data_IF_650045633302
#
_entry.id   IF_650045633302
#
_cell.length_a   1.000
_cell.length_b   1.000
_cell.length_c   1.000
_cell.angle_alpha   90.00
_cell.angle_beta   90.00
_cell.angle_gamma   90.00
#
_symmetry.space_group_name_H-M   'P 1'
#
loop_
_entity.id
_entity.type
_entity.pdbx_description
1 polymer ?
#
# COMPACT_ATOMS: atom_id res chain seq x y z
N UNK A 1 13.87 -7.45 -6.90
CA UNK A 1 14.21 -8.72 -6.12
C UNK A 1 12.42 -9.11 -6.91
N UNK A 2 12.44 -10.50 -7.30
CA UNK A 2 11.22 -10.82 -7.76
C UNK A 2 10.22 -11.45 -6.48
N UNK A 3 9.04 -11.12 -7.29
CA UNK A 3 7.78 -10.73 -5.78
C UNK A 3 7.54 -12.53 -5.56
N UNK A 4 7.33 -13.01 -4.39
CA UNK A 4 7.35 -14.20 -4.07
C UNK A 4 6.21 -14.61 -4.60
N UNK A 5 6.27 -15.80 -5.09
CA UNK A 5 4.69 -16.68 -5.97
C UNK A 5 3.87 -16.49 -4.92
N UNK A 6 4.13 -17.47 -3.78
CA UNK A 6 3.21 -16.88 -2.50
C UNK A 6 2.10 -15.78 -2.17
N UNK A 7 2.89 -14.89 -1.76
CA UNK A 7 2.29 -13.54 -1.86
C UNK A 7 1.57 -13.28 -2.94
N UNK A 8 1.61 -13.58 -4.36
CA UNK A 8 1.22 -13.14 -5.61
C UNK A 8 -0.12 -13.78 -5.34
N UNK A 9 -0.37 -15.14 -5.31
CA UNK A 9 -1.61 -16.16 -5.00
C UNK A 9 -2.22 -15.14 -3.80
N UNK A 10 -2.17 -15.02 -2.50
CA UNK A 10 -2.36 -14.43 -1.86
C UNK A 10 -3.15 -12.82 -2.26
N UNK A 11 -2.43 -12.24 -2.49
CA UNK A 11 -2.63 -10.85 -2.90
C UNK A 11 -3.77 -11.00 -4.08
N UNK A 12 -4.37 -12.20 -4.99
CA UNK A 12 -5.09 -12.63 -6.04
C UNK A 12 -6.38 -12.83 -5.38
N UNK A 13 -6.39 -13.76 -4.04
CA UNK A 13 -7.32 -14.14 -3.54
C UNK A 13 -7.98 -13.37 -2.53
N UNK A 14 -7.31 -12.42 -2.12
CA UNK A 14 -7.65 -10.91 -0.98
C UNK A 14 -8.37 -9.71 -2.09
N UNK A 15 -7.82 -9.89 -3.42
CA UNK A 15 -8.53 -9.15 -4.35
C UNK A 15 -10.13 -9.45 -4.83
N UNK A 16 -10.35 -10.56 -4.50
CA UNK A 16 -11.44 -11.27 -4.63
C UNK A 16 -12.49 -10.74 -3.78
N UNK A 17 -12.46 -10.76 -2.67
CA UNK A 17 -12.61 -10.73 -1.37
C UNK A 17 -14.05 -9.36 -1.51
N UNK A 18 -15.29 -9.76 -0.81
CA UNK A 18 -16.00 -8.97 -0.79
C UNK A 18 -15.41 -7.02 -0.08
N UNK A 19 -14.41 -7.26 0.97
CA UNK A 19 -14.56 -6.33 1.45
C UNK A 19 -13.39 -5.15 0.70
N UNK A 20 -12.34 -6.02 -0.74
CA UNK A 20 -11.65 -5.01 -0.85
C UNK A 20 -12.58 -4.29 -2.21
N UNK A 21 -13.57 -5.57 -2.95
CA UNK A 21 -14.12 -5.25 -4.25
C UNK A 21 -14.98 -3.91 -3.73
N UNK A 22 -15.62 -3.84 -2.86
CA UNK A 22 -16.05 -2.49 -1.91
C UNK A 22 -15.01 -1.22 -2.22
N UNK A 23 -14.43 -1.44 -1.55
CA UNK A 23 -13.09 -0.03 -1.70
C UNK A 23 -13.03 0.09 -3.17
N UNK A 24 -12.52 -0.83 -3.76
CA UNK A 24 -12.31 -0.84 -5.08
C UNK A 24 -13.33 -0.04 -6.37
N UNK A 25 -14.01 0.00 -5.61
CA UNK A 25 -15.46 0.23 -6.75
C UNK A 25 -15.79 1.63 -6.38
N UNK A 26 -15.40 2.04 -5.14
CA UNK A 26 -15.77 3.30 -4.16
C UNK A 26 -14.72 4.52 -4.79
N UNK A 27 -13.61 3.98 -4.97
CA UNK A 27 -12.27 4.48 -5.32
C UNK A 27 -12.56 4.80 -6.89
N UNK A 28 -12.73 3.79 -7.57
CA UNK A 28 -13.37 3.97 -9.58
C UNK A 28 -14.61 4.84 -9.27
N UNK A 29 -15.78 4.94 -8.55
CA UNK A 29 -16.72 5.86 -8.55
C UNK A 29 -16.15 7.72 -8.68
N UNK A 30 -14.90 7.42 -7.88
CA UNK A 30 -14.48 8.86 -7.89
C UNK A 30 -14.81 9.53 -6.31
N UNK A 31 -15.26 8.32 -5.20
CA UNK A 31 -15.35 8.57 -3.70
C UNK A 31 -14.04 9.35 -3.53
N UNK A 32 -14.15 10.72 -2.74
CA UNK A 32 -13.16 11.33 -2.50
C UNK A 32 -12.24 11.01 -0.99
N UNK A 33 -13.34 9.99 -0.25
CA UNK A 33 -12.43 9.98 1.35
C UNK A 33 -13.44 8.35 1.29
N UNK A 34 -12.68 7.45 1.31
CA UNK A 34 -12.63 5.85 1.47
C UNK A 34 -12.22 5.50 3.14
N UNK A 35 -13.04 5.22 4.24
CA UNK A 35 -12.58 5.19 5.06
C UNK A 35 -12.55 3.74 5.65
N UNK A 36 -11.11 3.06 5.63
CA UNK A 36 -11.47 1.60 5.74
C UNK A 36 -11.26 1.55 7.13
N UNK A 37 -11.55 0.45 7.94
CA UNK A 37 -11.31 0.30 9.39
C UNK A 37 -11.40 -0.95 9.48
N UNK A 38 -10.78 -1.62 10.67
CA UNK A 38 -10.31 -3.01 11.01
C UNK A 38 -9.82 -3.21 10.44
N UNK A 39 -8.32 -3.10 9.34
CA UNK A 39 -7.63 -4.20 8.65
C UNK A 39 -5.93 -4.01 9.28
N UNK A 40 -5.62 -4.88 9.44
CA UNK A 40 -4.48 -4.98 9.42
C UNK A 40 -3.45 -4.45 8.82
N UNK A 41 -1.75 -3.74 8.98
CA UNK A 41 -1.13 -3.35 8.21
C UNK A 41 -0.52 -3.87 6.59
N UNK A 42 -0.76 -5.21 6.83
CA UNK A 42 -0.34 -6.57 5.68
C UNK A 42 -0.96 -6.25 4.84
N UNK A 43 -2.69 -6.66 5.52
CA UNK A 43 -3.30 -6.62 4.58
C UNK A 43 -3.80 -5.31 3.93
N UNK A 44 -3.21 -4.11 4.55
CA UNK A 44 -3.29 -3.28 3.98
C UNK A 44 -2.63 -2.82 2.25
N UNK A 45 -1.55 -3.54 2.57
CA UNK A 45 -0.66 -3.57 1.70
C UNK A 45 -0.47 -4.59 0.34
N UNK A 46 -1.88 -5.28 0.87
CA UNK A 46 -2.43 -6.54 -0.28
C UNK A 46 -3.15 -5.42 -0.93
N UNK A 47 -4.28 -4.64 -0.26
CA UNK A 47 -5.38 -3.45 -0.61
C UNK A 47 -4.71 -2.36 -1.53
N UNK A 48 -3.56 -2.17 -1.26
CA UNK A 48 -2.76 -1.08 -1.96
C UNK A 48 -2.43 -1.54 -3.32
N UNK A 49 -1.89 -2.68 -2.98
CA UNK A 49 -1.03 -3.09 -4.25
C UNK A 49 -2.82 -3.55 -5.49
N UNK A 50 -3.54 -4.09 -4.91
CA UNK A 50 -4.57 -4.56 -5.38
C UNK A 50 -5.03 -3.17 -6.11
N UNK A 51 -5.81 -2.43 -5.82
CA UNK A 51 -5.90 -0.27 -6.06
C UNK A 51 -4.88 -0.06 -7.35
N UNK A 52 -3.41 -0.03 -7.05
CA UNK A 52 -2.27 0.24 -8.24
C UNK A 52 -2.21 -0.77 -9.46
N UNK A 53 -2.90 -1.86 -9.25
CA UNK A 53 -2.71 -2.63 -10.52
C UNK A 53 -3.91 -2.81 -11.18
N UNK A 54 -5.08 -3.01 -10.28
CA UNK A 54 -6.93 -2.92 -10.81
C UNK A 54 -6.96 -1.35 -11.55
N UNK A 55 -6.79 -0.45 -10.79
CA UNK A 55 -7.23 1.16 -10.96
C UNK A 55 -5.98 1.72 -11.72
N UNK A 56 -4.54 1.20 -11.94
CA UNK A 56 -3.70 1.78 -12.63
C UNK A 56 -3.31 3.30 -11.27
N UNK A 57 -3.72 3.58 -10.29
CA UNK A 57 -3.38 4.24 -9.72
C UNK A 57 -2.06 4.31 -9.22
N UNK A 58 -1.43 5.62 -9.40
CA UNK A 58 -0.06 5.96 -8.17
C UNK A 58 -0.83 6.53 -6.54
N UNK A 59 -0.07 6.13 -5.89
CA UNK A 59 -0.29 5.93 -4.43
C UNK A 59 0.70 6.66 -3.77
N UNK A 60 0.36 7.39 -2.47
CA UNK A 60 0.97 7.88 -1.74
C UNK A 60 0.55 7.48 -0.66
N UNK A 61 1.30 6.33 0.54
CA UNK A 61 1.72 6.04 1.59
C UNK A 61 2.33 7.06 2.15
N UNK A 62 0.85 7.61 3.70
CA UNK A 62 1.66 8.28 4.97
C UNK A 62 1.41 7.26 5.73
N UNK A 63 2.34 7.09 6.87
CA UNK A 63 2.47 6.65 7.83
C UNK A 63 2.64 7.94 9.08
N UNK A 64 2.59 7.72 10.60
CA UNK A 64 3.11 8.78 11.48
C UNK A 64 4.11 8.96 11.68
N UNK A 65 4.89 7.54 11.68
CA UNK A 65 6.12 7.56 11.99
C UNK A 65 7.14 6.74 11.13
N UNK A 66 8.33 6.95 11.49
CA UNK A 66 9.34 6.20 9.90
C UNK A 66 9.61 5.08 10.12
N UNK A 67 9.44 4.40 11.42
CA UNK A 67 9.31 2.70 11.92
C UNK A 67 7.71 2.51 11.25
N UNK A 68 6.92 2.61 11.06
CA UNK A 68 5.62 2.31 10.45
C UNK A 68 5.84 2.43 8.87
N UNK A 69 6.20 4.03 8.54
CA UNK A 69 7.17 3.95 6.79
C UNK A 69 7.58 3.03 6.57
N UNK A 70 8.57 2.71 7.43
CA UNK A 70 9.80 1.58 6.79
C UNK A 70 9.04 -0.11 6.60
N UNK A 71 7.91 -0.57 7.52
CA UNK A 71 7.33 -1.12 7.77
C UNK A 71 6.24 -1.25 6.56
N UNK A 72 5.98 -0.45 5.67
CA UNK A 72 4.84 -0.10 5.01
C UNK A 72 5.71 -0.44 3.95
N UNK A 73 6.95 -0.03 3.40
CA UNK A 73 7.73 0.16 2.08
C UNK A 73 8.61 -1.46 2.33
N UNK A 74 8.48 -2.80 3.22
CA UNK A 74 8.74 -3.84 3.16
C UNK A 74 7.91 -4.23 2.51
N UNK A 75 6.67 -4.07 3.90
CA UNK A 75 5.41 -5.13 3.10
C UNK A 75 5.28 -5.38 1.51
N UNK A 76 5.14 -3.57 1.15
CA UNK A 76 4.55 -3.07 -0.39
C UNK A 76 5.24 -3.90 -1.26
N UNK A 77 6.97 -3.58 -0.71
CA UNK A 77 8.21 -4.21 -1.27
C UNK A 77 7.98 -5.84 -1.52
N UNK A 78 7.66 -6.50 -0.80
CA UNK A 78 7.70 -8.26 -0.80
C UNK A 78 6.48 -8.24 -1.94
N UNK A 79 4.97 -7.34 -2.01
CA UNK A 79 3.96 -7.96 -3.22
C UNK A 79 3.83 -7.33 -4.21
N UNK A 80 4.63 -6.16 -4.37
CA UNK A 80 4.92 -5.49 -5.45
C UNK A 80 5.48 -5.48 -6.24
N UNK A 81 7.04 -5.42 -5.68
CA UNK A 81 8.39 -5.25 -6.18
C UNK A 81 8.86 -4.17 -5.81
N UNK A 82 10.10 -3.97 -5.78
CA UNK A 82 11.32 -2.49 -5.67
C UNK A 82 11.37 -1.67 -6.81
N UNK A 83 10.83 -2.37 -8.12
CA UNK A 83 10.51 -1.43 -9.25
C UNK A 83 9.49 -0.44 -9.20
N UNK A 84 8.58 -0.59 -8.20
CA UNK A 84 7.15 0.37 -8.23
C UNK A 84 7.00 0.18 -6.90
N UNK A 85 7.79 0.12 -5.82
CA UNK A 85 7.80 1.07 -4.11
C UNK A 85 9.06 1.81 -4.48
N UNK A 86 8.84 3.04 -3.64
CA UNK A 86 9.74 4.02 -3.27
C UNK A 86 9.43 4.57 -2.44
N UNK A 87 10.67 4.70 -1.04
CA UNK A 87 10.49 5.26 0.17
C UNK A 87 11.24 6.62 -0.05
N UNK A 88 10.10 7.59 0.51
CA UNK A 88 11.52 9.11 0.67
C UNK A 88 11.19 8.97 2.35
N UNK A 89 12.59 9.12 2.18
CA UNK A 89 13.12 9.09 3.87
C UNK A 89 12.76 10.58 4.31
N UNK A 90 12.72 10.76 5.99
CA UNK A 90 12.74 11.76 6.62
C UNK A 90 14.36 12.64 6.81
N UNK A 91 14.34 13.39 6.54
CA UNK A 91 15.80 14.45 6.70
C UNK A 91 16.45 14.28 7.56
N UNK A 92 17.32 13.59 8.36
CA UNK A 92 18.55 13.50 9.35
C UNK A 92 18.80 15.11 9.85
N UNK A 93 18.65 16.17 9.05
CA UNK A 93 18.69 17.18 9.30
C UNK A 93 17.40 18.36 10.02
N UNK A 94 17.55 18.73 11.34
CA UNK A 94 16.48 19.27 11.78
C UNK A 94 15.97 20.70 11.07
N UNK A 95 15.21 21.48 10.56
CA UNK A 95 14.57 21.78 9.91
C UNK A 95 15.44 24.11 10.43
N UNK A 96 15.41 23.35 11.89
CA UNK A 96 16.00 24.41 12.02
C UNK A 96 17.28 23.91 13.00
N UNK A 97 18.21 22.80 12.44
CA UNK A 97 19.60 22.97 13.42
C UNK A 97 20.52 23.91 12.90
N UNK A 98 20.08 25.06 12.11
CA UNK A 98 20.76 25.96 11.52
C UNK A 98 20.93 27.71 12.39
#
# INVERSE_FOLDING_TARGET
>A
MTVAPALDSVARKTAQSAPFKLVLERIAGGDRDVLVHGLPTTLGAFLLTTVQRQLGRQIVVVAADENQAESWRDDLTAIAGDDIVHYFPKWDVGLYDG
#
